data_IF_898447810328
#
_entry.id   IF_898447810328
#
_cell.length_a   1.000
_cell.length_b   1.000
_cell.length_c   1.000
_cell.angle_alpha   90.00
_cell.angle_beta   90.00
_cell.angle_gamma   90.00
#
_symmetry.space_group_name_H-M   'P 1'
#
loop_
_entity.id
_entity.type
_entity.pdbx_description
1 polymer ?
#
# COMPACT_ATOMS: atom_id res chain seq x y z
N UNK A 1 3.57 17.62 -14.48
CA UNK A 1 4.64 16.51 -13.28
C UNK A 1 3.61 16.00 -12.56
N UNK A 2 2.67 14.84 -13.51
CA UNK A 2 1.56 13.78 -12.35
C UNK A 2 2.37 13.66 -11.03
N UNK A 3 1.75 13.08 -10.20
CA UNK A 3 2.34 12.74 -9.24
C UNK A 3 2.12 11.23 -9.26
N UNK A 4 3.23 10.27 -9.14
CA UNK A 4 3.76 9.27 -9.51
C UNK A 4 3.85 8.68 -7.98
N UNK A 5 3.73 8.90 -6.63
CA UNK A 5 3.88 8.46 -5.86
C UNK A 5 3.30 8.42 -4.52
N UNK A 6 1.70 8.16 -4.41
CA UNK A 6 1.48 7.75 -3.35
C UNK A 6 0.79 6.36 -3.44
N UNK A 7 0.97 5.68 -2.07
CA UNK A 7 0.29 4.28 -2.17
C UNK A 7 1.05 3.05 -2.90
N UNK A 8 2.05 2.59 -3.05
CA UNK A 8 2.85 1.22 -2.86
C UNK A 8 2.93 0.82 -1.49
N UNK A 9 1.70 -0.14 -1.51
CA UNK A 9 1.16 -1.34 -0.83
C UNK A 9 2.35 -2.44 -0.99
N UNK A 10 3.41 -2.95 -0.66
CA UNK A 10 4.41 -4.05 -0.49
C UNK A 10 3.32 -5.36 -0.08
N UNK A 11 2.87 -5.83 -0.97
CA UNK A 11 2.45 -7.46 -0.54
C UNK A 11 3.34 -8.47 -0.54
N UNK A 12 3.90 -9.00 0.80
CA UNK A 12 4.63 -10.23 0.88
C UNK A 12 4.35 -11.42 0.29
N UNK A 13 3.66 -11.62 -1.07
CA UNK A 13 2.67 -12.97 -1.08
C UNK A 13 3.18 -13.29 -2.39
N UNK A 14 4.00 -15.11 -2.42
CA UNK A 14 3.89 -15.25 -3.76
C UNK A 14 2.72 -15.55 -4.52
N UNK A 15 1.41 -15.28 -4.26
CA UNK A 15 0.25 -15.17 -4.85
C UNK A 15 -0.37 -13.87 -5.29
N UNK A 16 0.88 -12.81 -5.61
CA UNK A 16 0.07 -11.80 -5.96
C UNK A 16 -1.25 -11.35 -7.36
N UNK A 17 -0.67 -12.80 -8.17
CA UNK A 17 -1.46 -12.61 -9.54
C UNK A 17 -2.76 -13.47 -9.18
N UNK A 18 -2.54 -14.02 -8.26
CA UNK A 18 -4.07 -14.08 -7.79
C UNK A 18 -5.58 -13.14 -7.21
N UNK A 19 -4.77 -12.16 -6.21
CA UNK A 19 -4.61 -10.95 -5.46
C UNK A 19 -5.54 -9.91 -6.99
N UNK A 20 -4.42 -9.71 -7.61
CA UNK A 20 -4.54 -8.79 -9.45
C UNK A 20 -6.06 -9.64 -9.83
N UNK A 21 -5.59 -10.90 -10.31
CA UNK A 21 -6.49 -11.57 -10.67
C UNK A 21 -8.70 -11.19 -11.05
N UNK A 22 -8.16 -11.50 -9.31
CA UNK A 22 -9.65 -11.42 -8.48
C UNK A 22 -9.88 -9.97 -8.43
N UNK A 23 -9.22 -8.96 -7.56
CA UNK A 23 -9.50 -7.97 -7.52
C UNK A 23 -9.26 -6.82 -8.48
N UNK A 24 -8.02 -7.05 -8.96
CA UNK A 24 -7.99 -6.13 -9.98
C UNK A 24 -7.71 -4.63 -9.30
N UNK A 25 -6.56 -4.86 -8.44
CA UNK A 25 -6.45 -3.73 -7.73
C UNK A 25 -5.68 -2.47 -8.95
N UNK A 26 -5.10 -3.30 -10.22
CA UNK A 26 -4.80 -2.09 -11.14
C UNK A 26 -5.60 -1.14 -11.83
N UNK A 27 -6.82 -1.15 -11.84
CA UNK A 27 -7.49 0.08 -11.44
C UNK A 27 -7.72 1.00 -11.02
N UNK A 28 -6.91 1.12 -9.52
CA UNK A 28 -7.41 1.94 -8.30
C UNK A 28 -6.44 2.29 -8.07
N UNK A 29 -4.77 1.75 -8.04
CA UNK A 29 -3.45 2.02 -8.12
C UNK A 29 -2.70 2.07 -8.76
N UNK A 30 -1.29 2.22 -8.44
CA UNK A 30 0.08 1.91 -8.95
C UNK A 30 0.58 1.17 -8.11
N UNK A 31 0.31 -0.10 -8.26
CA UNK A 31 1.20 -1.55 -7.46
C UNK A 31 2.68 -1.65 -8.02
N UNK A 32 3.49 -1.91 -7.06
CA UNK A 32 5.04 -3.05 -7.60
C UNK A 32 4.72 -3.88 -6.69
N UNK A 33 5.45 -4.99 -6.97
CA UNK A 33 5.41 -6.28 -6.12
C UNK A 33 6.99 -6.25 -5.67
N UNK A 34 7.01 -6.16 -4.57
CA UNK A 34 8.89 -6.68 -4.32
C UNK A 34 8.57 -8.37 -3.44
N UNK A 35 7.87 -9.17 -4.01
CA UNK A 35 7.68 -10.29 -3.86
C UNK A 35 8.75 -11.53 -3.51
N UNK A 36 10.26 -10.79 -4.14
CA UNK A 36 11.02 -11.72 -3.85
C UNK A 36 12.75 -11.21 -4.00
N UNK A 37 13.02 -9.93 -3.42
CA UNK A 37 14.15 -9.50 -3.30
C UNK A 37 15.15 -10.38 -2.31
N UNK A 38 15.48 -11.30 -2.88
CA UNK A 38 17.25 -11.67 -1.77
C UNK A 38 17.23 -12.09 -0.78
N UNK A 39 15.84 -13.35 0.15
CA UNK A 39 15.59 -14.15 1.01
C UNK A 39 15.39 -12.72 1.98
N UNK A 40 14.80 -12.07 2.17
CA UNK A 40 14.53 -10.27 3.13
C UNK A 40 13.25 -10.85 3.48
N UNK A 41 12.93 -10.87 4.64
CA UNK A 41 11.68 -10.50 4.95
C UNK A 41 11.10 -9.23 5.94
N UNK A 42 10.23 -8.90 6.25
CA UNK A 42 9.61 -8.02 7.21
C UNK A 42 9.65 -8.70 8.34
N UNK A 43 10.21 -8.09 9.66
CA UNK A 43 10.60 -6.93 9.92
C UNK A 43 12.47 -6.24 9.72
N UNK A 44 13.19 -7.75 8.94
CA UNK A 44 14.25 -7.18 8.60
C UNK A 44 14.35 -5.64 7.73
N UNK A 45 15.60 -5.08 8.24
CA UNK A 45 15.71 -3.73 7.61
C UNK A 45 16.02 -3.66 6.00
N UNK A 46 16.33 -4.65 5.92
CA UNK A 46 17.34 -5.11 4.66
C UNK A 46 15.86 -5.19 3.55
N UNK A 47 15.04 -5.32 4.06
CA UNK A 47 13.44 -5.55 3.08
C UNK A 47 13.13 -3.56 2.56
N UNK A 48 13.20 -3.05 3.55
CA UNK A 48 12.77 -1.74 3.20
C UNK A 48 13.37 -1.15 2.38
N UNK A 49 14.97 -1.20 3.01
CA UNK A 49 15.54 -0.44 1.75
C UNK A 49 15.85 -0.74 0.59
N UNK A 50 16.12 -2.06 0.32
CA UNK A 50 15.71 -2.93 -1.34
C UNK A 50 14.40 -2.13 -1.80
N UNK A 51 13.05 -2.07 -1.03
CA UNK A 51 11.81 -1.55 -1.63
C UNK A 51 12.60 -0.09 -2.10
N UNK A 52 12.63 0.66 -0.93
CA UNK A 52 13.10 2.08 -1.59
C UNK A 52 13.33 2.75 -2.50
N UNK A 53 14.94 1.28 -2.50
CA UNK A 53 15.53 1.78 -3.61
C UNK A 53 15.26 0.89 -5.20
N UNK A 54 14.39 0.05 -5.20
CA UNK A 54 13.63 -0.59 -6.23
C UNK A 54 12.69 0.53 -6.88
N UNK A 55 11.68 1.25 -5.97
CA UNK A 55 11.09 2.07 -6.41
C UNK A 55 11.22 3.25 -6.74
N UNK A 56 12.71 3.53 -6.45
CA UNK A 56 13.35 5.07 -6.50
C UNK A 56 12.71 5.73 -6.06
N UNK A 57 11.66 5.54 -5.15
CA UNK A 57 11.24 6.96 -3.83
C UNK A 57 11.80 7.26 -2.42
N UNK A 58 11.71 8.50 -2.72
CA UNK A 58 12.55 9.16 -1.03
C UNK A 58 11.14 8.45 0.29
N UNK A 59 12.02 8.11 0.99
CA UNK A 59 11.28 7.57 2.50
C UNK A 59 10.54 8.27 2.81
N UNK A 60 10.86 9.57 3.10
CA UNK A 60 10.12 10.46 3.93
C UNK A 60 8.24 10.60 2.73
N UNK A 61 8.26 10.65 1.99
CA UNK A 61 7.33 10.74 0.87
C UNK A 61 6.33 9.00 1.29
N UNK A 62 6.95 8.48 1.50
CA UNK A 62 6.22 6.55 1.52
C UNK A 62 5.64 6.84 2.81
N UNK A 63 4.23 6.13 2.97
CA UNK A 63 3.37 5.38 3.72
C UNK A 63 3.82 3.89 3.36
N UNK A 64 3.89 3.20 5.14
CA UNK A 64 3.72 1.47 4.72
C UNK A 64 2.65 1.39 6.00
N UNK A 65 1.92 0.49 5.00
CA UNK A 65 0.93 -0.45 5.98
C UNK A 65 0.82 -1.72 6.16
N UNK A 66 0.96 -2.28 7.20
CA UNK A 66 1.00 -3.26 7.31
C UNK A 66 0.00 -3.30 8.94
N UNK A 67 -0.60 -5.15 9.60
CA UNK A 67 -1.11 -5.68 9.89
C UNK A 67 -0.63 -5.72 11.56
N UNK A 68 0.80 -6.08 11.21
CA UNK A 68 1.18 -6.54 12.29
C UNK A 68 2.45 -5.23 12.76
N UNK A 69 2.07 -4.87 14.29
CA UNK A 69 2.62 -3.49 14.43
C UNK A 69 4.26 -3.13 14.58
N UNK A 70 4.91 -4.88 15.01
CA UNK A 70 6.34 -5.31 14.21
C UNK A 70 7.31 -4.71 13.30
N UNK A 71 6.01 -4.76 12.12
CA UNK A 71 6.54 -4.52 10.91
C UNK A 71 6.40 -2.83 10.94
N UNK A 72 5.42 -2.39 11.36
CA UNK A 72 5.27 -0.67 11.33
C UNK A 72 6.29 -0.02 11.80
N UNK A 73 6.66 -0.64 13.04
CA UNK A 73 7.97 -0.24 13.90
C UNK A 73 9.10 -0.10 13.08
N UNK A 74 9.60 -1.28 12.37
CA UNK A 74 10.68 -1.44 11.74
C UNK A 74 10.54 -0.49 10.78
N UNK A 75 9.90 -0.12 9.75
CA UNK A 75 9.66 0.58 8.59
C UNK A 75 9.40 2.66 9.79
N UNK A 76 9.04 2.58 10.61
CA UNK A 76 9.25 3.79 10.94
C UNK A 76 10.56 4.04 11.60
N UNK A 77 11.11 3.14 12.25
CA UNK A 77 12.53 3.40 11.95
C UNK A 77 13.77 3.71 10.95
N UNK A 78 13.31 3.59 9.76
CA UNK A 78 14.25 3.58 8.36
C UNK A 78 13.28 5.08 8.11
N UNK A 79 12.72 5.81 8.24
CA UNK A 79 12.12 7.07 7.83
C UNK A 79 10.78 7.25 7.05
N UNK A 80 10.17 6.28 7.32
CA UNK A 80 8.81 5.61 6.58
C UNK A 80 7.82 6.22 7.34
N UNK A 81 6.30 6.75 6.80
CA UNK A 81 5.50 7.25 7.45
C UNK A 81 4.71 5.42 8.13
N UNK A 82 4.51 5.21 9.03
CA UNK A 82 3.71 3.58 9.22
C UNK A 82 3.00 4.03 9.83
N UNK A 83 1.72 2.88 9.58
CA UNK A 83 0.47 3.09 9.74
C UNK A 83 0.10 1.38 10.21
N UNK A 84 -0.49 0.83 11.51
CA UNK A 84 -1.25 -0.28 11.45
C UNK A 84 -2.88 -0.36 11.02
N UNK A 85 -2.76 -1.28 9.99
CA UNK A 85 -4.35 -2.03 9.37
C UNK A 85 -5.00 -2.28 10.72
N UNK A 86 -5.88 -1.93 10.86
CA UNK A 86 -6.96 -2.60 11.69
C UNK A 86 -8.48 -3.01 11.01
N UNK A 87 -8.56 -1.48 10.16
CA UNK A 87 -9.91 -1.86 9.45
C UNK A 87 -9.82 -0.57 8.35
N UNK A 88 -10.62 -0.97 7.68
CA UNK A 88 -10.71 0.22 6.10
C UNK A 88 -10.94 1.54 7.00
N UNK A 89 -11.96 1.86 7.53
CA UNK A 89 -12.60 2.90 7.80
C UNK A 89 -11.59 3.82 9.08
N UNK A 90 -10.66 3.11 9.92
CA UNK A 90 -9.68 3.72 10.93
C UNK A 90 -8.13 4.31 9.50
N UNK A 91 -8.05 3.42 8.75
CA UNK A 91 -7.21 3.26 7.51
C UNK A 91 -7.41 4.62 7.11
N UNK A 92 -8.85 4.91 5.95
CA UNK A 92 -8.94 6.05 5.61
C UNK A 92 -8.71 7.43 6.26
N UNK A 93 -9.43 7.84 7.62
CA UNK A 93 -9.13 8.75 8.60
C UNK A 93 -7.66 8.76 8.93
N UNK A 94 -6.82 7.63 8.92
CA UNK A 94 -5.13 8.60 8.77
C UNK A 94 -4.85 8.28 7.74
N UNK A 95 -5.14 7.85 6.95
CA UNK A 95 -4.47 8.35 5.58
C UNK A 95 -4.97 10.00 4.94
N UNK A 96 -6.38 10.18 5.44
CA UNK A 96 -6.49 11.76 4.99
C UNK A 96 -6.33 12.60 6.12
N UNK A 97 -5.66 12.20 7.47
CA UNK A 97 -4.97 12.91 8.32
C UNK A 97 -3.51 12.86 7.55
N UNK A 98 -2.90 12.57 6.78
CA UNK A 98 -1.95 12.30 6.13
C UNK A 98 -1.48 13.15 4.74
N UNK A 99 -2.87 13.61 4.21
CA UNK A 99 -3.08 14.25 3.21
C UNK A 99 -2.96 13.61 1.41
N UNK A 100 -3.50 12.40 2.26
CA UNK A 100 -4.12 11.48 1.04
C UNK A 100 -5.68 11.87 0.56
N UNK A 101 -5.68 12.37 -0.40
CA UNK A 101 -7.40 12.26 -0.65
C UNK A 101 -7.99 10.50 -1.46
N UNK A 102 -9.24 10.70 -0.59
CA UNK A 102 -10.05 9.29 -0.57
C UNK A 102 -10.97 9.52 -1.01
N UNK A 103 -11.69 10.69 -1.80
CA UNK A 103 -12.88 10.83 -1.86
C UNK A 103 -13.16 9.56 -3.16
N UNK A 104 -14.02 8.61 -2.83
CA UNK A 104 -14.53 7.41 -3.34
C UNK A 104 -15.33 8.15 -4.71
N UNK A 105 -14.77 8.22 -6.11
CA UNK A 105 -16.03 7.99 -7.16
C UNK A 105 -16.90 7.14 -6.96
N UNK A 106 -18.08 7.41 -6.28
CA UNK A 106 -19.00 6.22 -6.17
C UNK A 106 -19.39 6.17 -7.82
N UNK A 107 -18.83 5.46 -8.44
CA UNK A 107 -19.62 4.65 -9.76
C UNK A 107 -21.46 4.28 -9.28
N UNK A 108 -22.40 5.50 -9.34
CA UNK A 108 -23.39 4.52 -9.13
C UNK A 108 -23.84 3.79 -10.67
N UNK A 109 -23.24 2.60 -10.26
CA UNK A 109 -23.90 1.07 -10.98
C UNK A 109 -25.26 1.19 -10.94
N UNK A 110 -26.32 2.23 -11.04
CA UNK A 110 -27.87 1.94 -11.08
C UNK A 110 -28.12 0.38 -12.04
N UNK A 111 -28.56 -0.42 -11.22
CA UNK A 111 -28.98 -1.73 -11.57
C UNK A 111 -31.09 -1.67 -11.09
N UNK A 112 -31.42 -0.68 -11.44
CA UNK A 112 -32.45 -0.79 -11.34
C UNK A 112 -33.25 -1.98 -11.85
N UNK A 113 -33.75 -3.66 -11.53
CA UNK A 113 -34.54 -4.49 -11.86
C UNK A 113 -35.78 -4.21 -11.17
N UNK A 114 -36.42 -3.40 -11.94
CA UNK A 114 -38.44 -3.02 -12.18
C UNK A 114 -38.59 -3.84 -13.59
N UNK A 115 -39.45 -4.92 -13.17
CA UNK A 115 -40.45 -6.13 -13.78
C UNK A 115 -40.68 -7.24 -13.08
#
# INVERSE_FOLDING_TARGET
MAMKSMLSQIIQSVKYQMIEDELKLSNYLSWTFCSCIFGKRKPDPDFYLEVVKHLNVNVSNCIFVDDRMGNVEAAVKLGLKGLQFKNADLLQKDLSLLGVDISTNESEDLIECSS
#
